data_IF_025889228988
#
_entry.id   IF_025889228988
#
_cell.length_a   1.000
_cell.length_b   1.000
_cell.length_c   1.000
_cell.angle_alpha   90.00
_cell.angle_beta   90.00
_cell.angle_gamma   90.00
#
_symmetry.space_group_name_H-M   'P 1'
#
loop_
_entity.id
_entity.type
_entity.pdbx_description
1 polymer ?
#
# COMPACT_ATOMS: atom_id res chain seq x y z
N UNK A 1 -16.32 -17.10 13.74
CA UNK A 1 -15.49 -16.81 14.41
C UNK A 1 -15.11 -15.83 12.57
N UNK A 2 -15.28 -14.62 12.52
CA UNK A 2 -15.54 -13.95 11.42
C UNK A 2 -14.40 -13.28 10.95
N UNK A 3 -14.40 -12.79 9.92
CA UNK A 3 -12.97 -12.15 9.23
C UNK A 3 -12.71 -11.05 9.62
N UNK A 4 -13.36 -10.29 11.12
CA UNK A 4 -12.49 -9.43 12.18
C UNK A 4 -11.28 -9.23 12.32
N UNK A 5 -10.41 -9.77 12.73
CA UNK A 5 -8.94 -10.37 12.69
C UNK A 5 -8.63 -9.48 11.99
N UNK A 6 -8.96 -9.80 10.33
CA UNK A 6 -8.58 -9.20 9.21
C UNK A 6 -7.97 -7.78 9.16
N UNK A 7 -9.32 -7.05 9.46
CA UNK A 7 -9.49 -5.71 9.71
C UNK A 7 -8.59 -5.28 10.67
N UNK A 8 -8.52 -5.57 11.94
CA UNK A 8 -7.33 -4.78 12.63
C UNK A 8 -5.64 -5.12 11.95
N UNK A 9 -5.80 -6.17 11.20
CA UNK A 9 -4.48 -6.09 10.73
C UNK A 9 -3.98 -5.63 9.85
N UNK A 10 -4.76 -5.03 8.70
CA UNK A 10 -5.26 -4.06 7.66
C UNK A 10 -4.69 -3.02 8.04
N UNK A 11 -5.21 -2.34 9.69
CA UNK A 11 -5.16 -0.89 10.30
C UNK A 11 -4.13 -0.97 10.40
N UNK A 12 -3.42 -1.85 11.45
CA UNK A 12 -2.07 -1.92 12.20
C UNK A 12 -0.73 -1.73 10.99
N UNK A 13 -0.96 -3.00 10.42
CA UNK A 13 -0.19 -2.59 9.18
C UNK A 13 0.41 -2.21 8.02
N UNK A 14 -0.99 -1.35 7.71
CA UNK A 14 -1.07 -0.40 6.45
C UNK A 14 -1.55 0.74 7.00
N UNK A 15 -2.32 0.96 7.67
CA UNK A 15 -3.03 2.41 7.87
C UNK A 15 -1.77 2.93 8.74
N UNK A 16 -1.47 2.18 9.94
CA UNK A 16 -0.85 3.02 10.76
C UNK A 16 0.76 3.52 9.85
N UNK A 17 0.98 2.84 9.07
CA UNK A 17 2.28 2.68 8.22
C UNK A 17 2.09 3.66 7.29
N UNK A 18 1.05 3.98 6.27
CA UNK A 18 0.88 4.87 5.85
C UNK A 18 1.14 6.63 6.27
N UNK A 19 0.16 5.90 7.51
CA UNK A 19 0.24 7.35 8.53
C UNK A 19 1.23 8.29 9.18
N UNK A 20 2.28 7.40 9.46
CA UNK A 20 3.87 7.76 9.66
C UNK A 20 4.44 8.59 8.83
N UNK A 21 4.23 7.29 7.42
CA UNK A 21 4.96 8.09 6.08
C UNK A 21 4.56 9.25 5.61
N UNK A 22 3.22 9.60 5.73
CA UNK A 22 2.14 11.00 5.73
C UNK A 22 2.95 12.22 6.49
N UNK A 23 2.70 11.68 8.04
CA UNK A 23 3.55 12.56 9.06
C UNK A 23 5.17 13.16 8.37
N UNK A 24 5.71 12.50 8.44
CA UNK A 24 6.94 12.37 7.65
C UNK A 24 7.02 13.09 6.22
N UNK A 25 6.30 13.34 5.78
CA UNK A 25 5.80 14.23 4.36
C UNK A 25 6.36 13.54 3.01
N UNK A 26 6.76 12.24 3.14
CA UNK A 26 7.06 11.14 1.97
C UNK A 26 5.93 11.13 1.25
N UNK A 27 4.79 11.51 1.95
CA UNK A 27 3.75 10.93 0.58
C UNK A 27 3.11 12.19 0.84
N UNK A 28 2.50 12.77 -0.60
CA UNK A 28 1.35 13.81 -0.36
C UNK A 28 0.17 13.64 -0.83
N UNK A 29 -0.87 14.56 -0.55
CA UNK A 29 -2.39 14.48 -0.23
C UNK A 29 -2.56 14.60 -2.14
N UNK A 30 -3.18 13.53 -3.09
CA UNK A 30 -3.47 13.48 -4.38
C UNK A 30 -2.46 12.83 -4.98
N UNK A 31 -1.66 11.85 -4.50
CA UNK A 31 -1.22 10.89 -4.70
C UNK A 31 -1.69 9.68 -4.79
N UNK A 32 -0.96 8.33 -5.75
CA UNK A 32 -1.73 7.08 -5.67
C UNK A 32 -0.40 6.34 -5.27
N UNK A 33 -1.11 5.51 -3.94
CA UNK A 33 -0.48 4.98 -3.27
C UNK A 33 -0.46 3.32 -3.52
N UNK A 34 0.59 2.49 -4.37
CA UNK A 34 0.35 1.31 -4.27
C UNK A 34 1.52 0.93 -2.82
N UNK A 35 0.41 -0.38 -2.89
CA UNK A 35 0.40 -1.16 -1.29
C UNK A 35 1.61 -2.74 -2.01
N UNK A 36 2.46 -2.85 -2.25
CA UNK A 36 2.68 -4.39 -2.51
C UNK A 36 3.42 -5.34 -1.50
N UNK A 37 3.60 -6.32 -1.51
CA UNK A 37 4.26 -7.14 -0.58
C UNK A 37 5.97 -8.04 -1.12
N UNK A 38 6.86 -7.85 -0.63
CA UNK A 38 8.14 -7.93 -0.85
C UNK A 38 8.17 -9.06 0.25
N UNK A 39 8.64 -10.75 -0.29
CA UNK A 39 8.92 -11.99 0.34
C UNK A 39 8.12 -12.32 0.89
N UNK A 40 7.95 -13.68 1.59
CA UNK A 40 7.38 -14.87 1.88
C UNK A 40 7.53 -14.94 3.51
N UNK A 41 5.76 -15.67 3.84
CA UNK A 41 5.38 -15.94 5.41
C UNK A 41 5.74 -15.02 6.13
N UNK A 42 6.42 -15.27 7.71
CA UNK A 42 6.11 -14.32 8.42
C UNK A 42 7.29 -13.69 8.52
N UNK A 43 8.23 -12.89 7.65
CA UNK A 43 9.06 -12.02 6.85
C UNK A 43 8.82 -11.25 5.92
N UNK A 44 7.32 -11.61 5.21
CA UNK A 44 6.59 -10.55 4.08
C UNK A 44 6.79 -9.40 4.22
N UNK A 45 7.39 -8.21 4.22
CA UNK A 45 7.04 -6.64 4.79
C UNK A 45 6.40 -6.14 3.46
N UNK A 46 5.47 -5.16 3.62
CA UNK A 46 4.46 -4.06 2.82
C UNK A 46 5.56 -3.22 2.51
N UNK A 47 5.65 -2.99 1.27
CA UNK A 47 6.39 -2.14 0.57
C UNK A 47 4.99 -1.01 -0.27
N UNK A 48 5.96 0.50 -0.18
CA UNK A 48 4.94 1.43 -0.41
C UNK A 48 5.70 2.58 -1.42
N UNK A 49 4.82 2.92 -2.56
CA UNK A 49 5.29 3.32 -3.73
C UNK A 49 3.99 4.44 -4.04
N UNK A 50 4.57 5.98 -3.90
CA UNK A 50 3.70 7.03 -3.79
C UNK A 50 3.73 7.11 -5.34
N UNK A 51 2.82 7.64 -6.02
CA UNK A 51 2.96 8.32 -7.91
C UNK A 51 1.87 9.61 -7.77
N UNK A 52 2.11 10.25 -8.52
CA UNK A 52 0.96 11.33 -9.01
C UNK A 52 0.13 10.41 -9.64
N UNK A 53 -1.06 10.78 -9.51
CA UNK A 53 -2.54 10.60 -10.10
C UNK A 53 -2.23 10.63 -11.58
N UNK A 54 -1.32 11.62 -11.67
CA UNK A 54 -1.17 11.60 -13.54
C UNK A 54 -0.71 11.07 -14.15
N UNK A 55 0.28 10.53 -13.48
CA UNK A 55 1.11 9.31 -14.24
C UNK A 55 0.32 7.37 -13.46
N UNK A 56 -0.59 7.34 -13.11
CA UNK A 56 -0.94 6.05 -12.52
C UNK A 56 -2.21 5.66 -13.63
N UNK A 57 -2.95 4.61 -14.23
CA UNK A 57 -3.82 4.37 -14.44
C UNK A 57 -4.79 3.92 -13.28
N UNK A 58 -6.00 4.01 -13.23
CA UNK A 58 -7.27 4.32 -11.97
C UNK A 58 -7.46 2.80 -11.71
N UNK A 59 -6.92 1.54 -12.67
CA UNK A 59 -7.38 0.31 -12.77
C UNK A 59 -5.91 -0.68 -11.81
N UNK A 60 -5.59 -1.23 -10.90
CA UNK A 60 -4.99 -2.14 -10.70
C UNK A 60 -4.40 -3.41 -11.84
N UNK A 61 -5.15 -3.74 -12.81
CA UNK A 61 -4.48 -4.06 -14.03
C UNK A 61 -3.69 -3.82 -14.90
N UNK A 62 -3.68 -2.59 -15.05
CA UNK A 62 -2.33 -1.68 -15.88
C UNK A 62 -1.28 -1.63 -15.24
N UNK A 63 -0.80 -2.02 -13.93
CA UNK A 63 0.48 -2.28 -13.46
C UNK A 63 1.25 -3.67 -13.26
N UNK A 64 0.24 -4.65 -14.23
CA UNK A 64 1.39 -5.97 -14.56
C UNK A 64 2.02 -5.39 -15.78
N UNK A 65 3.41 -5.39 -15.45
CA UNK A 65 4.22 -6.09 -16.95
C UNK A 65 3.51 -7.22 -17.56
N UNK A 66 3.28 -6.62 -19.13
CA UNK A 66 3.19 -7.66 -19.83
C UNK A 66 4.41 -8.29 -20.44
N UNK A 67 4.81 -9.42 -19.99
CA UNK A 67 5.83 -9.62 -21.13
C UNK A 67 7.01 -10.30 -19.82
#
# INVERSE_FOLDING_TARGET
MGARPLRRTIQREIEDALSEKILFGELKAGEIIVVDVEGEGTEAKFTFAGAPKALMPDTPGDLAPTV
#
